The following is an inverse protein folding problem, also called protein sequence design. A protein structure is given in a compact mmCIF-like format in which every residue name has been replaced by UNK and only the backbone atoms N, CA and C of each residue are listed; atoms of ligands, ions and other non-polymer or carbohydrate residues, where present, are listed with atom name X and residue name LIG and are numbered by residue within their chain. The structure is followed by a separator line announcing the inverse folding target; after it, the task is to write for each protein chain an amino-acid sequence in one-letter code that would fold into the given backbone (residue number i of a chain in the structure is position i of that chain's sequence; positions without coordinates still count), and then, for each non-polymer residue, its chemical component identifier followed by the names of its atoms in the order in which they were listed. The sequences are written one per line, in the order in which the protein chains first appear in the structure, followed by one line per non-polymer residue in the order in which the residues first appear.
data_IF_065152431770
#
_entry.id   IF_065152431770
#
_cell.length_a   1.000
_cell.length_b   1.000
_cell.length_c   1.000
_cell.angle_alpha   90.00
_cell.angle_beta   90.00
_cell.angle_gamma   90.00
#
_symmetry.space_group_name_H-M   'P 1'
#
loop_
_entity.id
_entity.type
_entity.pdbx_description
1 polymer ?
#
# COMPACT_ATOMS: atom_id res chain seq x y z
N UNK A 1 3.15 -3.46 23.00
CA UNK A 1 2.85 -4.12 24.53
C UNK A 1 2.48 -4.95 25.15
N UNK A 2 1.25 -5.81 23.87
CA UNK A 2 0.72 -7.26 23.84
C UNK A 2 1.90 -8.33 23.49
N UNK A 3 2.58 -7.87 23.04
CA UNK A 3 3.36 -9.31 22.53
C UNK A 3 4.38 -9.46 23.85
N UNK A 4 4.94 -7.97 24.67
CA UNK A 4 5.45 -8.08 25.72
C UNK A 4 4.19 -9.16 26.91
N UNK A 5 3.58 -8.88 27.02
CA UNK A 5 2.56 -9.70 27.86
C UNK A 5 2.16 -11.18 27.45
N UNK A 6 2.33 -11.46 26.25
CA UNK A 6 1.99 -12.43 25.36
C UNK A 6 3.20 -13.40 25.48
N UNK A 7 4.13 -13.22 25.82
CA UNK A 7 5.50 -13.63 25.56
C UNK A 7 6.11 -13.69 26.94
N UNK A 8 6.27 -12.47 27.87
CA UNK A 8 6.57 -12.51 29.27
C UNK A 8 5.66 -12.38 30.43
N UNK A 9 4.99 -12.18 29.99
CA UNK A 9 3.95 -12.15 31.19
C UNK A 9 3.15 -10.87 31.31
N UNK A 10 2.36 -10.75 32.18
CA UNK A 10 1.32 -9.86 32.76
C UNK A 10 2.63 -9.01 33.76
N UNK A 11 3.06 -9.27 34.48
CA UNK A 11 4.12 -9.10 35.39
C UNK A 11 4.93 -8.12 34.53
N UNK A 12 6.10 -8.40 33.55
CA UNK A 12 7.02 -8.04 32.70
C UNK A 12 6.28 -6.71 32.23
N UNK A 13 5.03 -6.99 31.86
CA UNK A 13 4.10 -5.86 31.21
C UNK A 13 4.01 -4.66 32.57
N UNK A 14 2.95 -4.88 33.10
CA UNK A 14 3.39 -4.07 34.45
C UNK A 14 4.98 -3.28 34.87
N UNK A 15 6.10 -3.98 34.52
CA UNK A 15 7.37 -3.45 34.70
C UNK A 15 7.50 -2.35 33.79
N UNK A 16 7.20 -2.84 32.69
CA UNK A 16 7.84 -2.16 31.82
C UNK A 16 6.72 -0.62 31.86
N UNK A 17 5.28 -0.51 31.73
CA UNK A 17 4.31 0.26 32.44
C UNK A 17 4.98 1.48 33.54
N UNK A 18 5.39 0.84 34.30
CA UNK A 18 6.15 1.43 35.42
C UNK A 18 7.49 2.76 34.59
N UNK A 19 8.40 1.84 34.22
CA UNK A 19 9.51 2.36 33.28
C UNK A 19 9.23 3.59 32.55
N UNK A 20 7.99 3.41 31.76
CA UNK A 20 7.89 4.01 30.79
C UNK A 20 7.04 5.27 31.60
N UNK A 21 6.26 5.47 32.30
CA UNK A 21 5.85 6.28 33.24
C UNK A 21 7.00 6.98 34.02
N UNK A 22 7.86 6.17 34.24
CA UNK A 22 9.24 7.07 34.82
C UNK A 22 9.65 8.11 33.61
N UNK A 23 10.33 7.40 32.58
CA UNK A 23 10.79 7.92 31.83
C UNK A 23 9.65 9.24 31.33
N UNK A 24 8.63 9.09 30.90
CA UNK A 24 7.86 10.41 30.66
C UNK A 24 8.04 11.38 31.62
N UNK A 25 7.93 10.75 32.77
CA UNK A 25 7.66 12.15 33.97
C UNK A 25 9.34 12.80 33.89
N UNK A 26 10.49 12.20 33.56
CA UNK A 26 11.55 12.24 33.58
C UNK A 26 11.82 13.78 32.55
N UNK A 27 11.13 13.18 31.33
CA UNK A 27 11.04 14.17 30.22
C UNK A 27 10.42 15.24 30.66
N UNK A 28 9.16 15.60 31.04
CA UNK A 28 8.62 16.39 31.96
C UNK A 28 9.38 17.75 32.60
N UNK A 29 9.45 16.83 33.21
CA UNK A 29 10.72 17.32 34.43
C UNK A 29 11.55 18.59 34.02
N UNK A 30 12.79 17.62 32.81
CA UNK A 30 13.65 18.44 31.89
C UNK A 30 12.90 19.24 31.16
N UNK A 31 11.62 19.59 30.63
CA UNK A 31 10.64 20.55 29.70
C UNK A 31 10.58 21.31 30.56
N UNK A 32 10.44 21.22 32.12
CA UNK A 32 10.34 22.37 33.09
C UNK A 32 8.80 23.56 32.35
N UNK A 33 8.17 22.25 32.52
CA UNK A 33 6.27 22.60 32.43
C UNK A 33 5.80 21.97 33.80
N UNK A 34 4.64 22.61 33.61
CA UNK A 34 3.61 22.23 34.61
C UNK A 34 2.97 21.24 33.67
N UNK A 35 3.03 20.28 34.11
CA UNK A 35 2.11 19.01 33.30
C UNK A 35 1.49 17.83 34.56
N UNK A 36 0.55 17.22 34.13
CA UNK A 36 0.17 16.17 34.68
C UNK A 36 0.31 15.10 33.66
N UNK A 37 1.08 13.97 34.07
CA UNK A 37 0.88 12.63 33.41
C UNK A 37 -0.04 11.26 33.93
N UNK A 38 -0.87 10.75 33.25
CA UNK A 38 -2.05 9.53 33.80
C UNK A 38 -1.76 8.78 32.58
N UNK A 39 -2.43 7.78 33.15
CA UNK A 39 -2.32 6.22 32.62
C UNK A 39 -3.92 6.13 32.45
N UNK A 40 -4.92 6.41 30.85
CA UNK A 40 -5.90 6.29 30.49
C UNK A 40 -6.41 4.66 30.38
N UNK A 41 -5.40 4.13 30.05
CA UNK A 41 -6.25 2.47 30.30
C UNK A 41 -4.94 1.74 28.99
N UNK A 42 -4.95 0.33 29.67
CA UNK A 42 -3.87 -0.48 28.50
C UNK A 42 -2.60 -0.18 28.65
N UNK A 43 -2.12 0.56 27.26
CA UNK A 43 -0.83 1.27 27.10
C UNK A 43 -0.96 2.62 27.03
N UNK A 44 -2.02 3.18 27.22
CA UNK A 44 -2.36 4.62 26.96
C UNK A 44 -2.38 5.59 27.78
N UNK A 45 -1.28 6.65 27.92
CA UNK A 45 -0.41 7.41 28.45
C UNK A 45 -0.86 9.03 28.21
N UNK A 46 -1.80 9.86 28.90
CA UNK A 46 -1.87 11.02 28.41
C UNK A 46 -1.23 11.79 29.30
N UNK A 47 -0.26 12.98 28.31
CA UNK A 47 0.54 14.59 29.21
C UNK A 47 -0.84 15.63 29.18
N UNK A 48 -1.01 16.29 30.21
CA UNK A 48 -1.60 17.31 29.92
C UNK A 48 -0.55 18.53 30.48
N UNK A 49 -0.37 19.46 29.73
CA UNK A 49 0.77 20.52 29.89
C UNK A 49 -0.10 21.74 29.52
N UNK A 50 0.64 22.64 30.72
CA UNK A 50 0.12 23.74 30.88
C UNK A 50 1.63 25.12 30.36
N UNK A 51 1.26 25.39 28.74
CA UNK A 51 2.04 26.28 28.13
C UNK A 51 2.58 27.89 28.77
N UNK A 52 1.61 27.62 29.79
CA UNK A 52 1.60 29.60 30.19
C UNK A 52 2.17 29.89 31.41
N UNK A 53 3.37 30.93 30.84
CA UNK A 53 4.66 31.24 31.38
C UNK A 53 4.86 32.43 31.63
N UNK A 54 4.72 32.48 29.63
CA UNK A 54 4.87 33.44 28.77
C UNK A 54 3.65 34.84 28.77
N UNK A 55 3.72 35.84 28.98
CA UNK A 55 2.73 37.22 29.26
C UNK A 55 2.59 36.95 27.31
N UNK A 56 2.73 35.99 26.32
CA UNK A 56 1.83 35.97 25.41
C UNK A 56 1.89 34.94 24.32
N UNK A 57 1.79 33.55 24.57
CA UNK A 57 1.99 33.03 23.44
C UNK A 57 1.18 32.73 21.98
N UNK A 58 1.83 33.15 20.82
CA UNK A 58 1.35 32.35 19.60
C UNK A 58 0.65 31.32 19.45
N UNK A 59 -0.43 31.34 19.01
CA UNK A 59 -0.70 29.66 18.52
C UNK A 59 0.58 28.66 17.61
N UNK A 60 1.35 29.70 17.17
CA UNK A 60 2.28 28.89 16.42
C UNK A 60 3.60 28.28 17.26
N UNK A 61 4.10 29.20 18.41
CA UNK A 61 4.83 28.79 19.18
C UNK A 61 4.00 27.82 20.25
N UNK A 62 2.75 27.99 20.65
CA UNK A 62 2.27 26.74 21.18
C UNK A 62 2.71 25.66 20.38
N UNK A 63 1.98 25.57 19.47
CA UNK A 63 2.24 24.55 18.53
C UNK A 63 3.65 23.86 18.13
N UNK A 64 4.93 24.51 18.58
CA UNK A 64 6.44 24.92 18.27
C UNK A 64 7.11 23.70 20.02
N UNK A 65 6.18 24.30 20.37
CA UNK A 65 6.73 23.82 21.97
C UNK A 65 6.10 22.38 22.10
N UNK A 66 4.83 21.96 21.59
CA UNK A 66 4.33 20.65 21.95
C UNK A 66 5.05 20.10 20.97
N UNK A 67 5.16 20.32 19.55
CA UNK A 67 5.98 19.20 18.59
C UNK A 67 7.25 19.25 19.33
N UNK A 68 7.64 20.20 20.08
CA UNK A 68 9.19 19.60 20.74
C UNK A 68 9.33 19.08 21.92
N UNK A 69 8.05 18.90 22.34
CA UNK A 69 7.98 17.89 23.77
C UNK A 69 7.86 16.65 22.86
N UNK A 70 6.37 16.23 21.93
CA UNK A 70 6.45 14.61 21.54
C UNK A 70 7.24 14.39 21.02
N UNK A 71 8.15 15.21 20.28
CA UNK A 71 9.76 14.77 19.23
C UNK A 71 10.69 14.12 20.73
N UNK A 72 10.72 14.87 22.04
CA UNK A 72 11.11 14.58 23.01
C UNK A 72 10.88 13.29 23.80
N UNK A 73 9.62 13.21 23.84
CA UNK A 73 8.67 11.62 23.81
C UNK A 73 9.18 10.46 23.77
N UNK A 74 9.35 10.79 22.07
CA UNK A 74 9.45 9.73 21.44
C UNK A 74 11.34 9.33 21.03
N UNK A 75 11.96 10.12 20.94
CA UNK A 75 13.38 10.20 21.44
C UNK A 75 13.70 9.06 23.03
N UNK A 76 12.93 9.74 23.91
CA UNK A 76 13.24 9.29 25.23
C UNK A 76 12.49 7.62 25.24
N UNK A 77 11.50 7.40 24.31
CA UNK A 77 11.01 5.99 25.07
C UNK A 77 11.43 4.90 23.65
N UNK A 78 12.09 5.64 22.49
CA UNK A 78 13.30 4.76 21.38
C UNK A 78 14.25 3.92 22.08
N UNK A 79 14.83 4.43 23.34
CA UNK A 79 15.74 3.86 24.26
C UNK A 79 15.10 2.26 24.68
N UNK A 80 16.09 1.52 24.93
CA UNK A 80 15.71 -0.14 25.49
C UNK A 80 15.25 0.38 26.83
N UNK A 81 14.14 -0.78 27.48
CA UNK A 81 14.32 -1.11 27.96
C UNK A 81 14.57 -2.51 28.90
N UNK A 82 15.29 -2.10 30.40
CA UNK A 82 15.45 -3.15 30.53
C UNK A 82 14.49 -3.81 31.57
N UNK A 83 14.61 -5.07 31.14
CA UNK A 83 13.26 -6.34 31.66
C UNK A 83 14.19 -7.80 32.21
N UNK A 84 14.50 -8.08 33.15
CA UNK A 84 15.68 -9.15 33.60
C UNK A 84 16.79 -8.84 33.01
N UNK A 85 16.51 -9.93 31.87
CA UNK A 85 17.37 -10.39 31.21
C UNK A 85 17.47 -10.29 29.50
N UNK A 86 16.56 -9.55 29.19
CA UNK A 86 15.72 -9.00 27.98
C UNK A 86 16.35 -7.26 28.29
N UNK A 87 16.49 -6.87 26.79
CA UNK A 87 16.26 -5.46 26.28
C UNK A 87 15.41 -5.76 25.21
N UNK A 88 14.13 -4.62 25.67
CA UNK A 88 12.57 -4.27 24.70
C UNK A 88 12.84 -2.77 24.81
N UNK A 89 12.59 -3.27 23.19
CA UNK A 89 12.65 -1.69 22.32
C UNK A 89 10.78 -1.67 22.13
N UNK A 90 10.48 -0.51 22.66
CA UNK A 90 9.11 0.07 22.28
C UNK A 90 9.00 1.41 21.30
N UNK A 91 7.57 1.60 20.34
CA UNK A 91 7.74 2.73 20.13
C UNK A 91 6.42 3.53 20.32
N UNK A 92 5.76 4.59 19.78
CA UNK A 92 5.21 5.09 20.67
C UNK A 92 4.71 6.18 19.50
N UNK A 93 3.39 5.95 19.32
CA UNK A 93 2.69 7.01 18.32
C UNK A 93 1.96 8.05 19.38
N UNK A 94 2.29 9.47 19.43
CA UNK A 94 1.55 10.80 19.58
C UNK A 94 1.02 11.65 19.58
N UNK A 95 -0.55 11.85 19.60
CA UNK A 95 -1.41 12.76 19.17
C UNK A 95 -0.93 13.52 19.99
N UNK A 96 -1.10 15.04 19.45
CA UNK A 96 -1.37 16.53 19.95
C UNK A 96 -2.85 17.54 19.90
N UNK A 97 -3.18 17.77 20.54
CA UNK A 97 -4.33 18.75 20.29
C UNK A 97 -3.74 20.16 21.69
N UNK A 98 -3.90 21.39 20.98
CA UNK A 98 -3.94 22.84 21.73
C UNK A 98 -5.58 23.46 22.10
N UNK A 99 -5.67 23.94 23.15
CA UNK A 99 -6.56 24.17 23.88
C UNK A 99 -6.28 25.59 23.89
N UNK A 100 -6.98 26.87 23.63
CA UNK A 100 -8.24 26.81 22.93
C UNK A 100 -8.45 26.50 21.43
N UNK A 101 -7.44 26.19 20.69
CA UNK A 101 -7.10 26.47 18.88
C UNK A 101 -7.58 25.16 18.66
N UNK A 102 -7.43 24.40 18.93
CA UNK A 102 -8.27 22.75 18.49
C UNK A 102 -9.72 22.29 19.37
N UNK A 103 -9.99 23.29 20.41
CA UNK A 103 -10.85 22.76 21.03
C UNK A 103 -11.35 23.57 22.03
N UNK A 104 -12.75 23.75 22.45
CA UNK A 104 -13.02 24.37 23.81
C UNK A 104 -13.33 23.79 25.07
N UNK A 105 -13.16 22.50 25.01
CA UNK A 105 -13.70 21.65 26.01
C UNK A 105 -12.85 20.51 26.08
N UNK A 106 -12.66 19.71 27.03
CA UNK A 106 -12.06 18.57 27.55
C UNK A 106 -12.30 17.06 26.91
N UNK A 107 -13.31 17.07 26.46
CA UNK A 107 -14.26 16.18 25.40
C UNK A 107 -13.45 16.13 23.71
N UNK A 108 -13.62 17.37 23.63
CA UNK A 108 -13.15 17.35 22.12
C UNK A 108 -11.96 17.55 22.44
N UNK A 109 -10.84 18.32 23.38
CA UNK A 109 -9.57 18.03 22.94
C UNK A 109 -9.31 16.94 23.16
N UNK A 110 -9.50 15.35 24.13
CA UNK A 110 -9.10 14.57 24.28
C UNK A 110 -9.26 13.53 23.00
N UNK A 111 -10.43 14.06 22.47
CA UNK A 111 -10.50 13.35 20.89
C UNK A 111 -10.19 13.76 19.94
N UNK A 112 -9.87 14.73 19.71
CA UNK A 112 -8.82 15.76 18.64
C UNK A 112 -7.25 15.27 19.26
N UNK A 113 -6.77 14.78 20.24
CA UNK A 113 -5.64 14.06 20.25
C UNK A 113 -5.66 12.92 19.79
N UNK A 114 -6.55 11.46 20.32
CA UNK A 114 -7.38 10.87 20.07
C UNK A 114 -6.88 10.54 18.36
N UNK A 115 -7.23 11.15 17.44
CA UNK A 115 -7.29 11.40 16.43
C UNK A 115 -6.02 11.67 16.01
N UNK A 116 -5.31 12.90 16.20
CA UNK A 116 -4.41 12.61 16.14
C UNK A 116 -2.92 11.73 16.33
N UNK A 117 -3.17 10.84 17.62
CA UNK A 117 -2.00 9.71 17.78
C UNK A 117 -2.84 8.79 16.51
N UNK A 118 -3.92 8.36 16.29
CA UNK A 118 -4.27 7.78 15.41
C UNK A 118 -4.06 7.76 13.99
N UNK A 119 -3.81 9.02 13.12
CA UNK A 119 -3.44 9.24 12.13
C UNK A 119 -1.47 8.82 12.25
N UNK A 120 -0.93 9.17 13.46
CA UNK A 120 0.61 9.40 13.54
C UNK A 120 0.71 7.29 13.32
N UNK A 121 -0.31 6.98 14.03
CA UNK A 121 0.22 5.35 14.08
C UNK A 121 -0.49 4.38 12.35
N UNK A 122 -1.45 5.42 12.00
CA UNK A 122 -1.29 4.87 10.79
C UNK A 122 -0.60 4.87 9.37
N UNK A 123 0.38 5.64 9.99
CA UNK A 123 1.52 6.37 9.08
C UNK A 123 2.93 6.08 9.47
N UNK A 124 2.77 4.85 9.31
CA UNK A 124 3.89 4.00 10.21
C UNK A 124 4.59 4.08 11.65
N UNK A 125 3.75 4.56 12.48
CA UNK A 125 3.83 4.60 14.38
C UNK A 125 5.40 5.03 14.32
N UNK A 126 5.88 5.44 15.52
CA UNK A 126 6.66 5.69 16.05
C UNK A 126 7.00 7.27 15.27
N UNK A 127 5.56 8.16 15.49
CA UNK A 127 5.72 9.80 14.97
C UNK A 127 4.42 10.34 15.67
N UNK A 128 4.52 11.30 15.94
CA UNK A 128 3.88 12.44 16.60
C UNK A 128 3.09 12.94 15.13
N UNK A 129 1.86 13.20 15.82
CA UNK A 129 0.96 14.67 14.67
C UNK A 129 0.60 15.09 15.81
N UNK A 130 0.17 16.48 15.80
CA UNK A 130 -0.74 17.63 15.46
C UNK A 130 -1.69 17.33 14.80
N UNK A 131 -3.14 17.75 15.81
CA UNK A 131 -4.42 17.80 15.74
C UNK A 131 -4.80 18.99 14.39
N UNK A 132 -5.40 18.75 13.08
CA UNK A 132 -5.59 19.29 12.48
C UNK A 132 -7.24 18.78 12.21
N UNK A 133 -8.03 19.79 11.81
CA UNK A 133 -9.52 19.75 11.02
C UNK A 133 -9.72 18.34 10.15
N UNK A 134 -8.90 18.13 9.03
CA UNK A 134 -8.37 17.22 8.07
C UNK A 134 -8.56 16.13 8.72
N UNK A 135 -7.66 15.81 9.87
CA UNK A 135 -7.35 14.65 10.43
C UNK A 135 -9.16 13.51 10.69
N UNK A 136 -9.90 14.79 11.37
CA UNK A 136 -11.10 14.28 11.66
C UNK A 136 -12.07 14.16 10.53
N UNK A 137 -12.06 14.94 9.72
CA UNK A 137 -13.03 14.37 8.05
C UNK A 137 -11.93 13.21 7.39
N UNK A 138 -10.93 12.76 7.77
CA UNK A 138 -10.45 11.63 7.42
C UNK A 138 -10.69 10.32 7.96
N UNK A 139 -10.61 10.54 9.49
CA UNK A 139 -11.10 9.57 10.45
C UNK A 139 -12.33 8.42 10.16
N UNK A 140 -13.70 10.27 10.25
CA UNK A 140 -15.49 10.01 9.41
C UNK A 140 -15.21 9.33 8.37
N UNK A 141 -14.18 9.67 7.43
CA UNK A 141 -14.24 9.31 6.15
C UNK A 141 -13.99 7.85 6.31
N UNK A 142 -12.87 7.49 7.15
CA UNK A 142 -12.30 6.03 6.85
C UNK A 142 -13.66 5.15 7.67
N UNK A 143 -14.53 5.60 8.60
CA UNK A 143 -15.37 4.81 9.44
C UNK A 143 -16.47 4.71 8.43
N UNK A 144 -16.76 5.59 7.93
CA UNK A 144 -18.32 5.17 6.71
C UNK A 144 -17.38 4.27 5.64
N UNK A 145 -16.22 4.83 5.37
CA UNK A 145 -16.36 3.70 4.08
C UNK A 145 -16.01 2.40 4.26
N UNK A 146 -15.47 1.56 5.68
CA UNK A 146 -15.65 0.84 6.93
C UNK A 146 -16.94 -0.02 6.38
N UNK A 147 -18.11 0.83 6.92
CA UNK A 147 -19.31 0.35 6.74
C UNK A 147 -20.14 0.48 5.85
N UNK A 148 -19.59 0.91 4.76
CA UNK A 148 -20.29 0.72 2.96
C UNK A 148 -19.12 0.03 2.40
N UNK A 149 -18.51 -0.64 2.26
CA UNK A 149 -17.49 -1.48 1.75
C UNK A 149 -17.94 -3.16 2.00
N UNK A 150 -18.07 -3.11 3.43
CA UNK A 150 -19.06 -4.14 3.28
C UNK A 150 -20.25 -4.89 2.54
N UNK A 151 -21.46 -3.46 2.41
CA UNK A 151 -22.51 -3.40 1.50
C UNK A 151 -22.00 -3.38 0.33
N UNK A 152 -20.89 -3.24 -0.38
CA UNK A 152 -20.48 -2.32 -1.74
C UNK A 152 -20.11 -4.36 -2.08
N UNK A 153 -19.70 -5.25 -1.59
CA UNK A 153 -19.36 -6.75 -2.06
C UNK A 153 -20.78 -7.19 -2.64
N UNK A 154 -21.64 -6.92 -1.92
CA UNK A 154 -23.46 -7.43 -2.10
C UNK A 154 -23.96 -6.69 -3.22
N UNK A 155 -23.65 -5.17 -3.70
CA UNK A 155 -24.71 -4.03 -3.97
C UNK A 155 -23.67 -3.81 -5.41
N UNK A 156 -23.19 -4.75 -5.86
CA UNK A 156 -22.76 -4.45 -7.58
C UNK A 156 -21.56 -3.26 -7.64
N UNK A 157 -21.32 -2.47 -6.71
CA UNK A 157 -20.37 -1.46 -6.00
C UNK A 157 -18.99 -1.37 -6.85
N UNK A 158 -18.32 -2.46 -6.91
CA UNK A 158 -17.46 -2.45 -7.17
C UNK A 158 -17.21 -3.18 -8.78
N UNK A 159 -16.11 -2.73 -9.39
CA UNK A 159 -15.50 -2.87 -10.62
C UNK A 159 -14.48 -3.26 -10.96
N UNK A 160 -13.80 -3.37 -11.77
CA UNK A 160 -12.23 -3.56 -12.48
C UNK A 160 -12.08 -2.96 -13.65
N UNK A 161 -10.82 -2.43 -13.52
CA UNK A 161 -10.10 -1.70 -14.66
C UNK A 161 -9.15 -2.66 -15.17
N UNK A 162 -8.77 -2.52 -15.86
CA UNK A 162 -7.36 -3.29 -16.66
C UNK A 162 -6.39 -2.38 -17.29
N UNK A 163 -5.18 -2.36 -16.78
CA UNK A 163 -4.55 -1.89 -17.51
C UNK A 163 -3.19 -2.81 -18.11
N UNK A 164 -3.23 -2.36 -19.36
CA UNK A 164 -2.14 -3.37 -20.31
C UNK A 164 -0.77 -3.34 -19.64
N UNK A 165 -0.21 -4.23 -19.85
CA UNK A 165 1.46 -4.60 -19.65
C UNK A 165 1.94 -4.75 -21.12
N UNK A 166 2.94 -4.19 -21.24
CA UNK A 166 3.33 -4.28 -22.77
C UNK A 166 5.05 -4.57 -22.98
N UNK A 167 5.32 -5.14 -23.76
CA UNK A 167 6.43 -5.52 -24.27
C UNK A 167 7.37 -4.20 -24.83
N UNK A 168 8.23 -4.11 -24.54
CA UNK A 168 9.35 -3.16 -24.22
C UNK A 168 10.56 -3.45 -26.18
N UNK A 169 10.73 -4.88 -26.32
CA UNK A 169 12.00 -4.92 -27.21
C UNK A 169 11.05 -4.92 -28.56
N UNK A 170 11.25 -4.66 -29.66
CA UNK A 170 10.98 -4.44 -30.86
C UNK A 170 9.99 -3.38 -30.60
N UNK A 171 9.55 -2.81 -29.67
CA UNK A 171 8.68 -1.37 -29.76
C UNK A 171 9.19 -0.47 -30.56
N UNK A 172 8.88 -0.01 -31.69
CA UNK A 172 9.69 0.95 -32.73
C UNK A 172 8.80 2.11 -32.32
N UNK A 173 7.67 2.47 -31.82
CA UNK A 173 7.35 3.75 -30.92
C UNK A 173 7.50 4.17 -29.99
N UNK A 174 7.50 5.23 -29.58
CA UNK A 174 7.64 6.90 -28.59
C UNK A 174 6.63 6.30 -27.32
N UNK A 175 5.69 4.97 -27.78
CA UNK A 175 4.47 4.36 -26.83
C UNK A 175 3.37 5.08 -27.01
N UNK A 176 3.31 5.97 -27.85
CA UNK A 176 1.83 6.20 -28.13
C UNK A 176 1.46 5.15 -28.97
N UNK A 177 2.18 4.66 -29.84
CA UNK A 177 1.41 3.84 -30.26
C UNK A 177 1.62 1.86 -30.42
N UNK A 178 1.31 1.58 -29.45
CA UNK A 178 1.59 0.34 -29.25
C UNK A 178 0.58 -0.56 -29.83
N UNK A 179 1.96 -1.74 -30.78
CA UNK A 179 0.60 -2.36 -31.45
C UNK A 179 0.06 -3.62 -30.52
N UNK A 180 -0.98 -4.19 -30.81
CA UNK A 180 -2.12 -4.88 -30.03
C UNK A 180 -0.95 -6.38 -29.93
N UNK A 181 0.01 -6.81 -30.83
CA UNK A 181 0.76 -7.79 -30.51
C UNK A 181 2.02 -7.57 -29.09
N UNK A 182 1.74 -6.26 -28.67
CA UNK A 182 2.90 -6.03 -27.83
C UNK A 182 2.31 -6.28 -26.78
N UNK A 183 0.83 -6.53 -26.40
CA UNK A 183 -0.01 -6.63 -25.35
C UNK A 183 0.56 -7.75 -24.69
N UNK A 184 1.55 -7.80 -23.44
CA UNK A 184 1.38 -9.41 -22.76
C UNK A 184 0.32 -9.65 -21.89
N UNK A 185 -0.33 -9.00 -21.76
CA UNK A 185 -1.13 -8.93 -20.27
C UNK A 185 -1.46 -7.61 -20.11
N UNK A 186 -2.75 -7.92 -19.13
CA UNK A 186 -3.29 -6.64 -18.25
C UNK A 186 -3.18 -6.81 -16.56
N UNK A 187 -3.10 -6.14 -15.66
CA UNK A 187 -3.03 -5.80 -13.98
C UNK A 187 -4.60 -5.36 -13.81
N UNK A 188 -5.28 -6.24 -12.88
CA UNK A 188 -6.89 -6.27 -12.16
C UNK A 188 -6.62 -4.85 -11.22
N UNK A 189 -7.36 -3.58 -11.83
CA UNK A 189 -7.30 -2.79 -10.80
C UNK A 189 -8.60 -2.97 -10.07
N UNK A 190 -8.81 -2.90 -8.82
CA UNK A 190 -10.44 -2.81 -8.43
C UNK A 190 -10.40 -1.21 -8.07
N UNK A 191 -11.75 -0.73 -8.64
CA UNK A 191 -12.27 0.69 -8.33
C UNK A 191 -13.48 0.43 -7.43
N UNK A 192 -14.52 1.33 -6.99
CA UNK A 192 -16.06 1.72 -5.92
C UNK A 192 -16.37 2.67 -6.17
N UNK A 193 -17.10 2.11 -7.15
CA UNK A 193 -18.35 3.46 -7.00
C UNK A 193 -19.40 3.47 -6.21
N UNK A 194 -18.81 4.28 -5.45
CA UNK A 194 -19.72 4.83 -3.83
C UNK A 194 -20.96 5.55 -4.67
N UNK A 195 -22.23 5.29 -4.43
CA UNK A 195 -23.09 5.92 -4.69
C UNK A 195 -23.21 7.42 -4.44
N UNK A 196 -22.69 7.58 -3.16
CA UNK A 196 -22.83 8.93 -2.66
C UNK A 196 -21.46 9.81 -2.52
N UNK A 197 -20.09 9.13 -2.81
CA UNK A 197 -18.58 9.88 -2.92
C UNK A 197 -18.51 9.87 -4.20
N UNK A 198 -18.97 8.57 -5.14
CA UNK A 198 -18.30 8.99 -6.75
C UNK A 198 -17.05 7.87 -6.60
N UNK A 199 -16.16 7.75 -7.53
CA UNK A 199 -15.41 6.43 -7.67
C UNK A 199 -14.81 6.80 -6.81
N UNK A 200 -14.30 5.86 -5.86
CA UNK A 200 -12.84 5.44 -4.43
C UNK A 200 -11.83 4.91 -5.19
N UNK A 201 -10.84 5.32 -4.93
CA UNK A 201 -9.48 4.66 -5.17
C UNK A 201 -9.31 3.51 -4.60
N UNK A 202 -8.33 2.76 -5.07
CA UNK A 202 -7.96 1.39 -4.05
C UNK A 202 -7.22 1.98 -2.94
N UNK A 203 -6.12 3.12 -3.00
CA UNK A 203 -5.58 3.70 -1.63
C UNK A 203 -6.57 4.13 -0.56
N UNK A 204 -7.48 4.17 -0.93
CA UNK A 204 -8.89 4.86 0.27
C UNK A 204 -9.52 3.66 0.95
N UNK A 205 -9.78 2.22 0.07
CA UNK A 205 -10.70 1.45 0.81
C UNK A 205 -9.85 -0.08 1.01
N UNK A 206 -8.50 0.14 0.36
CA UNK A 206 -7.68 -0.79 0.65
C UNK A 206 -6.74 -1.35 2.12
N UNK A 207 -6.47 -0.46 2.47
CA UNK A 207 -5.93 -0.53 3.69
C UNK A 207 -7.05 -0.50 4.55
N UNK A 208 -8.06 -0.29 4.62
CA UNK A 208 -9.80 -0.32 5.70
C UNK A 208 -9.79 -2.15 5.39
N UNK A 209 -10.11 -2.00 3.99
CA UNK A 209 -10.34 -3.49 3.52
C UNK A 209 -9.24 -4.25 4.73
N UNK A 210 -7.84 -4.11 4.21
CA UNK A 210 -7.10 -5.27 5.41
C UNK A 210 -6.92 -4.95 6.60
N UNK A 211 -7.05 -4.27 7.81
CA UNK A 211 -7.09 -3.49 8.57
C UNK A 211 -8.46 -4.58 9.80
N UNK A 212 -9.71 -4.35 8.61
CA UNK A 212 -11.06 -5.03 9.67
C UNK A 212 -11.34 -7.14 8.84
N UNK A 213 -10.49 -7.24 7.73
CA UNK A 213 -10.12 -8.71 7.53
C UNK A 213 -11.46 -8.44 6.32
N UNK A 214 -11.77 -7.79 5.74
CA UNK A 214 -13.16 -7.64 4.49
C UNK A 214 -11.69 -7.72 3.15
N UNK A 215 -10.71 -7.61 3.17
CA UNK A 215 -9.52 -7.75 2.26
C UNK A 215 -10.17 -9.27 1.68
N UNK A 216 -9.53 -10.24 2.29
CA UNK A 216 -10.25 -11.68 2.11
C UNK A 216 -11.76 -11.60 1.03
N UNK A 217 -12.37 -11.68 1.80
CA UNK A 217 -13.61 -11.65 0.46
C UNK A 217 -13.85 -10.45 -0.44
N UNK A 218 -13.30 -9.31 -0.65
CA UNK A 218 -12.80 -8.86 -1.24
C UNK A 218 -12.17 -8.98 -2.93
N UNK A 219 -10.73 -9.50 -2.04
CA UNK A 219 -9.69 -10.27 -3.01
C UNK A 219 -10.20 -12.00 -3.76
N UNK A 220 -11.32 -12.13 -3.14
CA UNK A 220 -11.85 -13.69 -3.63
C UNK A 220 -12.80 -12.75 -4.82
N UNK A 221 -13.71 -11.85 -4.69
CA UNK A 221 -14.53 -11.46 -5.52
C UNK A 221 -13.22 -10.75 -6.58
N UNK A 222 -12.17 -9.92 -6.46
CA UNK A 222 -11.41 -9.98 -7.20
C UNK A 222 -10.84 -10.48 -8.49
N UNK A 223 -10.16 -11.78 -7.94
CA UNK A 223 -9.79 -13.06 -7.85
C UNK A 223 -11.44 -13.83 -8.92
N UNK A 224 -12.07 -13.82 -8.89
CA UNK A 224 -13.10 -14.63 -9.57
C UNK A 224 -13.86 -13.34 -10.75
N UNK A 225 -13.83 -12.18 -10.94
CA UNK A 225 -14.20 -11.73 -11.49
C UNK A 225 -13.20 -11.32 -12.49
N UNK A 226 -12.13 -11.34 -12.41
CA UNK A 226 -10.39 -11.32 -12.86
C UNK A 226 -10.42 -12.25 -14.26
N UNK A 227 -10.52 -13.68 -13.10
CA UNK A 227 -10.06 -15.06 -14.38
C UNK A 227 -11.63 -15.02 -14.90
N UNK A 228 -12.77 -14.62 -14.47
CA UNK A 228 -14.17 -14.64 -15.40
C UNK A 228 -14.11 -13.80 -16.81
N UNK A 229 -13.35 -12.27 -16.49
CA UNK A 229 -13.38 -11.74 -17.68
C UNK A 229 -12.52 -12.12 -18.50
N UNK A 230 -11.29 -12.37 -18.05
CA UNK A 230 -9.92 -13.20 -19.25
C UNK A 230 -10.34 -14.28 -19.88
N UNK A 231 -11.24 -15.45 -19.43
CA UNK A 231 -11.78 -16.31 -19.90
C UNK A 231 -13.09 -15.79 -20.92
N UNK A 232 -13.50 -14.78 -20.74
CA UNK A 232 -14.53 -14.45 -21.70
C UNK A 232 -13.89 -14.09 -23.22
N UNK A 233 -12.46 -12.95 -23.20
CA UNK A 233 -11.99 -12.30 -23.43
C UNK A 233 -11.52 -13.45 -24.70
N UNK A 234 -10.49 -14.51 -23.94
CA UNK A 234 -10.40 -15.60 -25.09
C UNK A 234 -11.42 -16.47 -25.41
N UNK A 235 -12.47 -17.16 -25.21
CA UNK A 235 -13.78 -17.49 -25.78
C UNK A 235 -14.38 -16.39 -26.83
N UNK A 236 -15.00 -15.85 -26.43
CA UNK A 236 -15.85 -14.56 -27.17
C UNK A 236 -14.77 -13.58 -28.31
N UNK A 237 -14.27 -13.06 -27.57
CA UNK A 237 -13.07 -12.49 -28.82
C UNK A 237 -11.69 -12.92 -29.29
N UNK A 238 -11.34 -13.85 -29.08
CA UNK A 238 -10.46 -14.93 -29.36
C UNK A 238 -8.76 -13.74 -28.77
N UNK A 239 -9.07 -13.39 -27.86
CA UNK A 239 -8.21 -12.46 -27.25
C UNK A 239 -7.30 -13.15 -25.99
N UNK A 240 -5.70 -13.48 -25.97
CA UNK A 240 -5.45 -14.52 -25.08
C UNK A 240 -4.79 -13.19 -24.31
N UNK A 241 -5.22 -12.60 -23.12
CA UNK A 241 -4.53 -11.77 -22.12
C UNK A 241 -4.31 -12.68 -20.72
N UNK A 242 -2.92 -12.79 -20.59
CA UNK A 242 -2.62 -12.85 -19.21
C UNK A 242 -3.16 -12.05 -18.47
N UNK A 243 -3.51 -12.36 -16.62
CA UNK A 243 -4.56 -11.29 -15.82
C UNK A 243 -3.85 -11.81 -14.67
N UNK A 244 -3.22 -10.21 -14.32
CA UNK A 244 -2.34 -10.04 -13.02
C UNK A 244 -3.28 -9.89 -11.91
N UNK A 245 -3.21 -10.56 -10.95
CA UNK A 245 -3.93 -9.84 -9.62
C UNK A 245 -3.56 -9.53 -8.10
N UNK A 246 -3.38 -8.87 -7.71
CA UNK A 246 -2.69 -8.67 -6.69
C UNK A 246 -3.44 -9.14 -4.90
N UNK A 247 -2.15 -9.67 -4.45
CA UNK A 247 -2.48 -10.61 -3.01
C UNK A 247 -1.79 -9.85 -2.10
N UNK A 248 -2.77 -9.41 -0.84
CA UNK A 248 -2.55 -8.65 0.53
C UNK A 248 -2.00 -9.89 0.96
N UNK A 249 -1.19 -9.45 1.96
CA UNK A 249 -0.43 -10.22 3.01
C UNK A 249 -1.65 -10.69 3.93
N UNK A 250 -2.48 -10.45 4.11
CA UNK A 250 -3.50 -11.21 4.89
C UNK A 250 -4.35 -11.98 4.34
N UNK A 251 -4.54 -12.26 2.87
CA UNK A 251 -4.70 -13.16 2.27
C UNK A 251 -4.03 -13.91 1.83
N UNK A 252 -2.39 -13.95 1.75
CA UNK A 252 -1.49 -14.92 1.60
C UNK A 252 -1.49 -15.77 2.98
N UNK A 253 -2.07 -15.21 4.33
CA UNK A 253 -1.97 -15.79 5.28
C UNK A 253 -3.31 -17.04 5.52
N UNK A 254 -4.03 -16.98 4.71
CA UNK A 254 -5.22 -17.46 4.57
C UNK A 254 -4.88 -19.18 4.11
N UNK A 255 -5.21 -20.46 5.17
CA UNK A 255 -5.05 -21.59 4.78
C UNK A 255 -5.60 -21.65 3.54
N UNK A 256 -6.73 -21.38 3.24
CA UNK A 256 -7.86 -21.27 2.02
C UNK A 256 -7.37 -20.80 0.79
N UNK A 257 -6.47 -20.00 0.87
CA UNK A 257 -5.84 -19.33 -0.06
C UNK A 257 -5.93 -19.87 -1.72
N UNK A 258 -4.73 -21.16 -1.52
CA UNK A 258 -4.86 -22.15 -2.97
C UNK A 258 -6.23 -22.61 -3.29
N UNK A 259 -6.25 -23.32 -2.23
CA UNK A 259 -8.28 -23.90 -2.72
C UNK A 259 -9.09 -23.31 -3.34
N UNK A 260 -9.19 -21.69 -2.87
CA UNK A 260 -10.03 -20.71 -3.46
C UNK A 260 -9.61 -20.68 -4.44
N UNK A 261 -8.30 -20.35 -4.98
CA UNK A 261 -7.57 -19.43 -6.19
C UNK A 261 -8.11 -20.75 -7.27
N UNK A 262 -7.61 -22.45 -6.85
CA UNK A 262 -7.81 -23.85 -7.99
C UNK A 262 -9.30 -23.83 -7.87
N UNK A 263 -10.09 -23.48 -7.07
CA UNK A 263 -11.84 -23.70 -7.57
C UNK A 263 -12.30 -22.21 -8.61
N UNK A 264 -11.44 -21.35 -7.86
CA UNK A 264 -12.00 -19.84 -9.27
C UNK A 264 -11.32 -20.22 -10.64
N UNK A 265 -10.09 -20.83 -10.38
CA UNK A 265 -10.14 -21.08 -11.96
C UNK A 265 -10.61 -22.26 -12.78
N UNK A 266 -11.13 -23.76 -11.91
CA UNK A 266 -12.48 -24.50 -12.16
C UNK A 266 -13.71 -23.74 -12.61
N UNK A 267 -13.89 -22.90 -11.88
CA UNK A 267 -15.49 -22.05 -12.25
C UNK A 267 -15.32 -21.33 -13.30
N UNK A 268 -14.34 -20.74 -13.66
CA UNK A 268 -14.30 -20.07 -14.83
C UNK A 268 -13.88 -19.97 -16.15
N UNK A 269 -12.83 -21.72 -15.86
CA UNK A 269 -12.19 -21.88 -16.88
C UNK A 269 -10.96 -21.42 -17.45
N UNK A 270 -10.56 -20.60 -16.70
CA UNK A 270 -9.20 -19.79 -17.45
C UNK A 270 -8.09 -21.27 -17.35
N UNK A 271 -7.64 -21.17 -17.89
CA UNK A 271 -6.23 -21.85 -18.33
C UNK A 271 -5.34 -21.10 -16.86
N UNK A 272 -4.70 -21.90 -15.73
CA UNK A 272 -3.92 -21.35 -14.49
C UNK A 272 -2.58 -20.64 -15.08
N UNK A 273 -2.28 -20.90 -16.14
CA UNK A 273 -0.64 -20.10 -16.42
C UNK A 273 -1.35 -18.48 -17.16
N UNK A 274 -2.48 -18.38 -17.43
CA UNK A 274 -2.93 -16.93 -17.59
C UNK A 274 -3.33 -16.00 -16.72
N UNK A 275 -3.06 -16.54 -15.50
CA UNK A 275 -3.71 -16.27 -14.28
C UNK A 275 -2.18 -15.72 -13.58
N UNK A 276 -2.08 -14.56 -13.16
CA UNK A 276 -0.63 -13.86 -12.56
C UNK A 276 -0.89 -13.58 -11.12
N UNK A 277 -0.35 -13.78 -9.86
CA UNK A 277 -0.53 -13.32 -8.77
C UNK A 277 0.37 -12.63 -8.31
N UNK A 278 0.24 -11.14 -7.99
CA UNK A 278 1.52 -10.31 -7.30
C UNK A 278 1.35 -9.72 -6.19
N UNK A 279 2.57 -10.37 -5.64
CA UNK A 279 3.13 -10.14 -4.38
C UNK A 279 3.97 -8.75 -3.53
N UNK A 280 3.70 -8.30 -2.87
CA UNK A 280 4.53 -7.01 -2.38
C UNK A 280 6.18 -7.78 -1.59
N UNK A 281 7.21 -6.85 -2.33
CA UNK A 281 8.17 -7.53 -1.17
C UNK A 281 7.86 -7.36 0.37
N UNK A 282 7.82 -6.89 0.88
CA UNK A 282 7.04 -6.85 2.52
C UNK A 282 6.73 -7.85 2.76
N UNK A 283 5.59 -7.71 2.21
CA UNK A 283 4.59 -9.22 2.52
C UNK A 283 5.74 -10.96 2.46
N UNK A 284 6.54 -10.67 1.30
CA UNK A 284 7.18 -11.72 0.99
C UNK A 284 8.53 -12.07 2.20
N UNK A 285 8.80 -10.78 3.17
CA UNK A 285 9.60 -10.99 3.91
C UNK A 285 9.32 -11.06 5.09
N UNK A 286 7.95 -11.09 5.71
CA UNK A 286 7.31 -11.01 7.17
C UNK A 286 7.64 -12.76 7.47
N UNK A 287 6.93 -13.46 6.66
CA UNK A 287 7.55 -15.17 6.89
C UNK A 287 7.54 -15.85 5.74
N UNK A 288 8.80 -16.33 5.80
CA UNK A 288 9.48 -16.45 4.56
C UNK A 288 8.91 -17.87 4.31
N UNK A 289 9.58 -18.67 5.56
CA UNK A 289 8.88 -20.07 5.18
C UNK A 289 7.56 -20.12 4.88
N UNK A 290 6.47 -19.53 5.37
CA UNK A 290 5.48 -20.12 5.10
C UNK A 290 5.00 -19.29 3.65
N UNK A 291 5.48 -18.31 2.95
CA UNK A 291 5.42 -17.93 1.92
C UNK A 291 5.80 -18.70 0.79
N UNK A 292 7.19 -19.26 1.46
CA UNK A 292 7.56 -20.31 -0.06
C UNK A 292 6.97 -21.87 0.03
N UNK A 293 6.49 -21.93 1.08
CA UNK A 293 5.39 -23.42 0.74
C UNK A 293 4.15 -22.99 0.26
N UNK A 294 3.41 -21.76 0.37
CA UNK A 294 2.34 -20.91 -0.20
C UNK A 294 2.59 -20.99 -1.94
N UNK A 295 3.74 -20.17 -2.45
CA UNK A 295 4.19 -19.86 -3.79
C UNK A 295 5.00 -21.03 -3.90
N UNK A 296 5.19 -21.82 -3.88
CA UNK A 296 5.64 -23.29 -4.11
C UNK A 296 4.30 -24.21 -4.48
N UNK A 297 3.30 -24.10 -3.87
CA UNK A 297 1.99 -25.13 -4.19
C UNK A 297 0.83 -24.04 -5.13
N UNK A 298 0.92 -22.41 -5.48
CA UNK A 298 0.56 -21.70 -6.48
C UNK A 298 1.60 -22.19 -7.72
N UNK A 299 2.95 -21.93 -7.65
CA UNK A 299 3.57 -22.56 -9.04
C UNK A 299 3.09 -23.94 -9.68
N UNK A 300 3.36 -24.86 -8.65
CA UNK A 300 2.55 -26.18 -9.02
C UNK A 300 1.42 -26.30 -9.59
N UNK A 301 0.48 -25.52 -9.41
CA UNK A 301 -0.55 -25.36 -9.83
C UNK A 301 -0.55 -24.87 -11.37
N UNK A 302 0.54 -24.48 -11.80
CA UNK A 302 0.71 -24.15 -13.02
C UNK A 302 0.08 -22.27 -12.83
N UNK A 303 0.18 -21.39 -11.76
CA UNK A 303 0.04 -20.14 -12.23
C UNK A 303 1.20 -19.38 -12.28
N UNK A 304 1.61 -17.88 -12.85
CA UNK A 304 2.65 -17.19 -12.45
C UNK A 304 2.64 -16.11 -11.22
N UNK A 305 3.83 -16.18 -10.90
CA UNK A 305 4.17 -15.35 -9.76
C UNK A 305 4.65 -13.92 -9.66
N UNK A 306 4.70 -13.19 -9.05
CA UNK A 306 5.20 -12.13 -9.75
C UNK A 306 5.70 -11.00 -8.07
N UNK A 307 6.51 -10.16 -7.86
CA UNK A 307 6.84 -9.61 -7.30
C UNK A 307 6.77 -8.05 -7.22
N UNK A 308 5.77 -7.59 -6.62
CA UNK A 308 5.34 -6.47 -6.40
C UNK A 308 6.21 -4.77 -5.91
N UNK A 309 5.80 -3.71 -5.81
CA UNK A 309 6.83 -2.45 -4.98
C UNK A 309 8.36 -2.97 -5.12
N UNK A 310 8.85 -3.30 -5.94
CA UNK A 310 10.29 -4.35 -6.09
C UNK A 310 11.16 -2.63 -5.89
N UNK A 311 12.14 -2.73 -4.43
CA UNK A 311 13.25 -2.45 -4.33
C UNK A 311 13.02 -1.07 -3.13
N UNK A 312 11.67 -1.40 -2.10
CA UNK A 312 10.62 0.31 -1.69
C UNK A 312 11.48 -0.89 -0.01
N UNK A 313 11.83 -1.59 0.18
CA UNK A 313 11.73 -2.77 1.09
C UNK A 313 13.46 -3.35 1.61
N UNK A 314 13.65 -4.28 2.24
CA UNK A 314 14.99 -4.64 3.11
C UNK A 314 14.98 -6.47 2.27
N UNK A 315 15.07 -6.79 0.93
CA UNK A 315 14.80 -7.83 0.44
C UNK A 315 16.77 -8.70 0.56
N UNK A 316 17.14 -9.19 0.94
CA UNK A 316 17.71 -10.39 0.86
C UNK A 316 17.78 -11.24 -0.42
N UNK A 317 18.86 -10.70 -1.42
CA UNK A 317 19.04 -11.70 -2.48
C UNK A 317 19.05 -13.50 -2.08
N UNK A 318 19.67 -13.90 -1.29
CA UNK A 318 19.77 -15.24 -0.84
C UNK A 318 18.06 -15.64 -1.09
N UNK A 319 17.30 -14.62 -0.32
CA UNK A 319 15.81 -15.33 -0.21
C UNK A 319 14.83 -15.15 -1.46
N UNK A 320 15.49 -14.45 -2.95
CA UNK A 320 14.89 -14.40 -4.02
C UNK A 320 14.82 -15.19 -4.60
N UNK A 321 16.30 -16.44 -4.34
CA UNK A 321 16.72 -17.36 -5.37
C UNK A 321 15.72 -18.36 -4.94
N UNK A 322 15.07 -18.33 -3.53
CA UNK A 322 14.34 -19.38 -2.98
C UNK A 322 12.63 -19.40 -3.46
N UNK A 323 12.50 -18.20 -3.55
CA UNK A 323 10.79 -18.65 -4.17
C UNK A 323 11.29 -18.26 -5.97
N UNK A 324 9.51 -19.57 -6.02
CA UNK A 324 9.50 -19.63 -7.59
C UNK A 324 8.80 -18.58 -8.39
N UNK A 325 9.45 -17.26 -7.75
CA UNK A 325 8.52 -16.63 -8.78
C UNK A 325 9.59 -15.66 -10.23
N UNK A 326 8.47 -15.34 -11.12
CA UNK A 326 9.27 -15.76 -12.41
C UNK A 326 9.26 -14.14 -13.31
N UNK A 327 8.77 -13.42 -12.46
CA UNK A 327 8.44 -11.96 -12.81
C UNK A 327 8.84 -10.89 -11.43
N UNK A 328 9.52 -9.36 -11.83
CA UNK A 328 9.66 -8.92 -10.62
C UNK A 328 9.03 -7.07 -11.33
N UNK A 329 7.93 -6.50 -10.61
CA UNK A 329 7.58 -5.31 -11.04
C UNK A 329 8.43 -4.30 -10.24
N UNK A 330 9.32 -3.26 -11.03
CA UNK A 330 10.42 -2.15 -10.42
C UNK A 330 8.98 -1.35 -9.98
N UNK A 331 8.97 -0.40 -8.54
CA UNK A 331 8.17 0.34 -8.00
C UNK A 331 8.27 1.73 -9.58
N UNK A 332 7.17 2.49 -9.41
CA UNK A 332 6.90 3.61 -10.05
C UNK A 332 7.78 4.73 -9.72
N UNK A 333 8.13 4.95 -8.12
CA UNK A 333 8.74 5.86 -8.08
C UNK A 333 10.21 5.90 -8.42
N UNK A 334 10.99 5.04 -8.46
CA UNK A 334 12.26 4.71 -9.41
C UNK A 334 12.11 4.84 -11.02
N UNK A 335 10.87 4.73 -11.32
CA UNK A 335 10.67 5.43 -12.76
C UNK A 335 10.42 6.75 -12.77
N UNK A 336 9.89 7.19 -12.26
CA UNK A 336 9.55 8.82 -11.80
C UNK A 336 10.87 9.78 -11.88
N UNK A 337 11.66 9.00 -11.28
CA UNK A 337 12.82 9.51 -10.84
C UNK A 337 14.21 9.67 -11.68
N UNK A 338 13.45 9.12 -13.02
CA UNK A 338 14.30 8.91 -14.36
C UNK A 338 14.07 10.41 -15.03
N UNK A 339 14.78 10.95 -15.56
CA UNK A 339 16.41 10.41 -15.69
C UNK A 339 16.84 10.93 -14.26
N UNK A 340 17.90 10.16 -13.67
CA UNK A 340 18.55 10.70 -12.45
C UNK A 340 18.89 9.56 -12.11
N UNK A 341 18.93 9.43 -10.52
CA UNK A 341 18.94 8.41 -9.11
C UNK A 341 18.14 6.94 -9.98
N UNK A 342 16.99 7.21 -10.19
CA UNK A 342 16.48 6.01 -10.57
C UNK A 342 16.81 5.15 -11.81
N UNK A 343 17.26 5.71 -12.46
CA UNK A 343 17.99 5.25 -13.92
C UNK A 343 18.96 4.06 -13.37
N UNK A 344 19.62 4.46 -12.40
CA UNK A 344 20.94 3.64 -11.62
C UNK A 344 20.10 2.45 -11.02
N UNK A 345 19.13 2.79 -10.39
CA UNK A 345 18.26 1.91 -9.71
C UNK A 345 17.59 0.60 -10.23
N UNK A 346 16.71 1.09 -11.36
CA UNK A 346 16.49 0.45 -12.21
C UNK A 346 16.93 -0.40 -13.38
N UNK A 347 18.32 0.03 -13.62
CA UNK A 347 18.93 -0.64 -14.28
C UNK A 347 19.79 -1.38 -13.60
N UNK A 348 20.25 -1.69 -11.98
CA UNK A 348 21.00 -2.58 -11.44
C UNK A 348 19.53 -3.41 -10.91
N UNK A 349 18.37 -3.13 -10.83
CA UNK A 349 16.89 -4.27 -11.00
C UNK A 349 17.10 -5.03 -11.59
N UNK A 350 17.21 -4.58 -13.07
CA UNK A 350 17.09 -5.14 -14.26
C UNK A 350 18.08 -5.96 -14.32
N UNK A 351 19.09 -5.86 -13.74
CA UNK A 351 20.31 -6.92 -14.05
C UNK A 351 20.66 -7.59 -12.98
N UNK A 352 20.22 -7.49 -12.02
CA UNK A 352 19.56 -8.43 -10.91
C UNK A 352 18.62 -9.77 -11.35
N UNK A 353 17.43 -8.67 -11.51
CA UNK A 353 16.59 -10.35 -12.32
C UNK A 353 16.92 -10.97 -12.91
N UNK A 354 17.61 -10.52 -14.24
CA UNK A 354 17.66 -11.55 -15.49
C UNK A 354 18.56 -11.98 -14.51
N UNK A 355 19.75 -12.10 -14.16
CA UNK A 355 20.58 -12.55 -13.18
C UNK A 355 20.33 -13.77 -12.59
N UNK A 356 18.77 -13.97 -12.25
CA UNK A 356 18.49 -14.84 -11.39
C UNK A 356 16.59 -15.65 -12.29
N UNK A 357 16.81 -15.18 -13.76
CA UNK A 357 16.25 -15.82 -14.71
C UNK A 357 14.35 -15.07 -14.85
N UNK A 358 14.21 -13.65 -14.02
CA UNK A 358 12.76 -13.26 -14.10
C UNK A 358 12.52 -12.14 -14.99
N UNK A 359 11.46 -12.09 -15.59
CA UNK A 359 11.18 -11.09 -16.76
C UNK A 359 11.01 -9.90 -15.62
N UNK A 360 11.11 -8.83 -16.50
CA UNK A 360 10.78 -7.08 -15.76
C UNK A 360 9.88 -6.00 -15.82
N UNK A 361 8.67 -5.83 -14.99
CA UNK A 361 8.07 -5.11 -15.47
C UNK A 361 8.56 -3.72 -14.98
N UNK A 362 8.45 -2.57 -15.56
CA UNK A 362 8.52 -1.16 -15.34
C UNK A 362 7.07 -0.48 -15.06
N UNK A 363 6.84 0.26 -13.80
CA UNK A 363 6.00 0.77 -13.63
C UNK A 363 5.70 2.26 -13.37
N UNK A 364 4.76 2.50 -13.89
CA UNK A 364 4.66 4.04 -14.04
C UNK A 364 5.17 4.81 -15.20
N UNK A 365 5.56 3.97 -15.96
CA UNK A 365 6.26 4.94 -17.30
C UNK A 365 5.21 6.17 -17.52
N UNK A 366 5.61 6.97 -18.07
CA UNK A 366 4.61 8.06 -17.90
C UNK A 366 4.85 9.21 -19.05
N UNK A 367 6.42 9.02 -20.38
CA UNK A 367 6.88 9.56 -20.88
C UNK A 367 8.09 8.98 -21.89
N UNK A 368 7.68 9.82 -23.01
CA UNK A 368 8.88 8.45 -24.18
C UNK A 368 10.66 8.69 -23.46
N UNK A 369 10.90 9.14 -22.58
CA UNK A 369 12.77 9.49 -22.12
C UNK A 369 12.64 8.09 -21.63
N UNK A 370 11.74 8.18 -20.09
CA UNK A 370 11.75 6.86 -19.31
C UNK A 370 11.55 5.87 -20.12
N UNK A 371 10.81 5.67 -21.42
CA UNK A 371 11.01 4.30 -22.14
C UNK A 371 11.56 3.90 -22.76
N UNK A 372 12.79 4.88 -23.34
CA UNK A 372 14.06 4.86 -24.13
C UNK A 372 14.84 4.70 -23.25
N UNK A 373 15.16 4.92 -21.81
CA UNK A 373 16.10 4.39 -20.71
C UNK A 373 16.00 2.95 -20.48
N UNK A 374 14.72 3.09 -20.07
CA UNK A 374 14.12 1.70 -19.51
C UNK A 374 14.12 -0.27 -21.22
N UNK A 375 14.71 0.90 -22.19
CA UNK A 375 14.74 -0.12 -22.95
C UNK A 375 16.02 -0.39 -23.31
N UNK A 376 16.72 0.66 -23.14
CA UNK A 376 18.36 0.92 -23.40
C UNK A 376 18.84 0.03 -21.77
N UNK A 377 18.03 0.02 -20.94
CA UNK A 377 18.55 -0.95 -19.46
C UNK A 377 18.36 -2.47 -19.48
N UNK A 378 17.07 -2.90 -20.82
CA UNK A 378 16.76 -4.16 -21.57
C UNK A 378 15.57 -4.66 -20.70
N UNK A 379 15.07 -4.04 -19.94
CA UNK A 379 13.78 -3.45 -19.39
C UNK A 379 12.53 -4.55 -20.26
N UNK A 380 12.06 -6.14 -19.84
CA UNK A 380 11.12 -6.62 -20.51
C UNK A 380 9.96 -6.10 -20.83
N UNK A 381 9.29 -5.30 -19.87
CA UNK A 381 8.12 -5.10 -20.17
C UNK A 381 7.83 -3.45 -19.66
N UNK A 382 6.64 -2.69 -19.44
CA UNK A 382 6.20 -1.58 -19.15
C UNK A 382 5.27 -1.69 -18.83
N UNK A 383 4.28 -0.54 -17.92
CA UNK A 383 2.97 -0.19 -17.73
C UNK A 383 2.96 1.07 -16.89
N UNK A 384 1.65 2.01 -17.66
CA UNK A 384 2.46 3.32 -17.47
C UNK A 384 1.04 4.41 -18.36
N UNK A 385 1.31 4.90 -17.98
CA UNK A 385 0.08 6.33 -18.68
C UNK A 385 0.13 6.73 -20.14
N UNK A 386 1.72 6.40 -20.67
CA UNK A 386 2.06 6.43 -21.65
C UNK A 386 1.57 5.46 -22.81
N UNK A 387 1.19 4.58 -22.34
CA UNK A 387 0.54 3.22 -22.77
C UNK A 387 -1.15 3.48 -22.89
N UNK A 388 -1.33 3.14 -22.01
CA UNK A 388 -3.12 3.29 -21.16
C UNK A 388 -3.04 3.71 -20.12
N UNK A 389 -3.89 4.49 -19.39
CA UNK A 389 -4.66 4.34 -18.30
C UNK A 389 -5.64 3.20 -18.34
N UNK A 390 -5.66 2.69 -16.63
CA UNK A 390 -6.59 1.58 -16.49
C UNK A 390 -7.83 1.67 -17.05
N UNK A 391 -8.41 0.71 -17.52
CA UNK A 391 -9.90 1.05 -18.63
C UNK A 391 -10.82 -0.19 -18.32
N UNK A 392 -12.26 0.06 -18.35
CA UNK A 392 -13.12 -1.34 -18.10
C UNK A 392 -12.64 -2.00 -19.21
N UNK A 393 -13.52 -3.63 -19.38
CA UNK A 393 -13.27 -4.11 -20.19
C UNK A 393 -13.70 -4.12 -21.67
N UNK A 394 -14.60 -3.67 -21.80
CA UNK A 394 -15.02 -3.00 -23.15
C UNK A 394 -14.70 -2.02 -23.98
N UNK A 395 -13.93 -0.91 -23.11
CA UNK A 395 -13.33 0.09 -23.83
C UNK A 395 -11.63 -0.52 -23.87
N UNK A 396 -11.05 -1.71 -22.91
CA UNK A 396 -9.84 -2.26 -23.30
C UNK A 396 -10.27 -2.88 -24.62
N UNK A 397 -10.78 -3.83 -25.37
CA UNK A 397 -11.10 -4.45 -26.10
C UNK A 397 -11.08 -3.84 -27.48
N UNK A 398 -11.92 -2.38 -27.17
CA UNK A 398 -11.94 -1.56 -28.58
C UNK A 398 -10.71 -0.88 -28.57
N UNK A 399 -9.65 -0.79 -27.34
CA UNK A 399 -8.47 -0.12 -27.68
C UNK A 399 -7.32 -0.97 -28.31
N UNK A 400 -7.49 -2.47 -27.42
CA UNK A 400 -6.75 -3.05 -28.68
C UNK A 400 -6.82 -3.44 -30.38
N UNK A 401 -8.49 -3.20 -30.62
CA UNK A 401 -8.61 -3.72 -31.96
C UNK A 401 -7.98 -2.40 -33.02
N UNK A 402 -8.39 -1.39 -32.26
CA UNK A 402 -7.92 -0.17 -32.81
C UNK A 402 -6.70 -0.12 -33.30
N UNK A 403 -5.90 -0.64 -32.64
CA UNK A 403 -4.32 -0.87 -32.01
C UNK A 403 -3.89 -2.31 -33.37
N UNK A 404 -4.39 -3.26 -33.47
CA UNK A 404 -4.54 -4.38 -34.52
C UNK A 404 -4.88 -4.15 -35.84
N UNK A 405 -5.85 -2.87 -36.32
CA UNK A 405 -6.03 -2.93 -37.39
C UNK A 405 -5.28 -1.53 -38.49
N UNK A 406 -4.20 -1.17 -37.38
CA UNK A 406 -3.30 -0.71 -38.43
C UNK A 406 -3.42 0.77 -38.72
N UNK A 407 -5.29 1.02 -38.13
CA UNK A 407 -5.44 2.66 -38.37
C UNK A 407 -5.02 4.01 -37.43
N UNK A 408 -3.84 4.08 -38.17
CA UNK A 408 -3.93 5.20 -37.40
C UNK A 408 -4.80 6.06 -37.00
N UNK A 409 -5.67 6.53 -35.84
CA UNK A 409 -6.57 7.52 -35.06
C UNK A 409 -5.43 8.06 -34.65
N UNK A 410 -5.34 9.49 -34.37
CA UNK A 410 -4.66 10.75 -34.01
C UNK A 410 -4.86 10.63 -32.68
N UNK A 411 -3.43 10.98 -32.04
CA UNK A 411 -3.50 11.22 -30.69
C UNK A 411 -4.91 12.31 -30.46
N UNK A 412 -5.19 12.00 -29.29
CA UNK A 412 -6.42 12.74 -28.77
C UNK A 412 -7.53 12.30 -28.10
N UNK A 413 -7.94 11.07 -28.93
CA UNK A 413 -9.68 10.19 -28.18
C UNK A 413 -9.27 9.16 -26.96
N UNK A 414 -8.78 9.91 -26.03
CA UNK A 414 -9.46 9.11 -24.61
C UNK A 414 -10.55 9.26 -24.85
N UNK A 415 -11.54 8.64 -24.45
CA UNK A 415 -12.85 8.67 -23.65
C UNK A 415 -12.57 9.54 -22.69
N UNK A 416 -13.08 10.45 -22.31
CA UNK A 416 -13.33 11.27 -20.98
C UNK A 416 -13.86 10.52 -19.59
N UNK A 417 -12.96 9.35 -19.29
CA UNK A 417 -13.88 8.86 -18.22
C UNK A 417 -12.95 9.89 -17.45
N UNK A 418 -14.16 9.95 -16.61
CA UNK A 418 -14.61 10.27 -15.01
C UNK A 418 -12.91 11.18 -14.38
N UNK A 419 -12.95 12.38 -14.27
CA UNK A 419 -11.49 12.76 -13.89
C UNK A 419 -11.44 12.47 -12.30
N UNK A 420 -10.14 11.44 -11.95
CA UNK A 420 -10.23 11.39 -10.80
C UNK A 420 -9.54 12.56 -10.16
N UNK A 421 -10.14 12.97 -8.96
CA UNK A 421 -10.01 14.12 -8.14
C UNK A 421 -8.20 14.00 -7.96
N UNK A 422 -7.41 14.89 -8.37
CA UNK A 422 -5.69 15.15 -8.09
C UNK A 422 -5.87 15.08 -7.09
N UNK A 423 -5.40 14.12 -6.52
CA UNK A 423 -4.87 13.74 -5.01
C UNK A 423 -3.47 13.19 -5.19
N UNK A 424 -2.30 13.60 -4.87
CA UNK A 424 -1.16 12.98 -5.05
C UNK A 424 -0.74 12.25 -3.83
N UNK A 425 -1.11 11.09 -3.76
CA UNK A 425 -0.56 10.08 -3.05
C UNK A 425 0.38 10.25 -2.30
N UNK A 426 1.14 10.73 -0.97
CA UNK A 426 2.23 10.46 -0.55
C UNK A 426 2.88 9.08 -0.97
N UNK A 427 3.90 8.72 -1.36
CA UNK A 427 4.75 8.02 -1.26
C UNK A 427 5.47 6.89 -0.07
N UNK A 428 4.74 7.00 0.72
CA UNK A 428 4.92 6.30 2.55
C UNK A 428 3.76 5.38 2.73
N UNK A 429 3.40 4.15 1.92
CA UNK A 429 2.27 3.54 2.42
C UNK A 429 2.68 2.06 1.97
N UNK A 430 4.46 1.92 1.60
CA UNK A 430 5.03 1.05 1.91
C UNK A 430 5.85 0.87 3.25
N UNK A 431 5.24 0.01 4.62
CA UNK A 431 6.35 -0.18 5.56
C UNK A 431 5.61 -0.84 6.54
#
# INVERSE_FOLDING_TARGET
FKVVNDTLGHNNGDRLLRQVARRLNEVIEQANLRAVLCRIGGDEFAIIAELSGRASITPSDAAELADGLAKRILAALAAPFALDLHQIYVTASVGVSLYPHDARDVQALTRNADTAMYYAKNRGKNAAASFTSEMDQQARRRLRVEADLRRALDREELLLAYQPQVRLQGLDTDGAMVPASHVHGVEALVRWRHPEIGVIGPGEFIAVAEETGLIVPLGLWVLRTACKQAARWMREDGVALRVSVNLSGRQARDPALVQNVLNVLAETGLPPHMLELEITESVLMEDIEANIALLEALHLAGISLSIDDFGTGYSSLAYLQRFPIQKLKIDRSFVQRMPGDGEAIAGAVIAMAHSLKMEVVAEGVEDAEQLALLRKAGCDLGQGYLFSRPLQAQPLMAWLQRRGSGNAGAPGDTPEGETEPSGALPSSLAG
#
